data_IF_779775328308
#
_entry.id   IF_779775328308
#
_cell.length_a   1.000
_cell.length_b   1.000
_cell.length_c   1.000
_cell.angle_alpha   90.00
_cell.angle_beta   90.00
_cell.angle_gamma   90.00
#
_symmetry.space_group_name_H-M   'P 1'
#
loop_
_entity.id
_entity.type
_entity.pdbx_description
1 polymer ?
#
# COMPACT_ATOMS: atom_id res chain seq x y z
N UNK A 1 2.62 14.85 -3.52
CA UNK A 1 3.63 14.12 -3.65
C UNK A 1 4.44 13.17 -2.63
N UNK A 2 4.68 12.35 -3.23
CA UNK A 2 4.99 10.90 -2.48
C UNK A 2 6.09 10.22 -2.69
N UNK A 3 6.79 10.88 -1.38
CA UNK A 3 8.37 10.25 -1.30
C UNK A 3 8.88 8.93 -1.00
N UNK A 4 8.91 7.66 -1.61
CA UNK A 4 9.31 6.54 -0.60
C UNK A 4 10.88 6.12 -0.29
N UNK A 5 11.42 6.62 -1.47
CA UNK A 5 13.17 7.05 -1.36
C UNK A 5 13.32 8.25 -1.23
N UNK A 6 14.97 8.17 -0.65
CA UNK A 6 15.73 9.47 -0.69
C UNK A 6 15.83 9.75 -2.40
N UNK A 7 16.06 10.64 -2.82
CA UNK A 7 15.98 10.95 -3.94
C UNK A 7 17.44 10.64 -4.38
N UNK A 8 18.11 11.22 -3.55
CA UNK A 8 19.99 11.21 -3.38
C UNK A 8 20.84 9.79 -3.33
N UNK A 9 20.28 9.20 -2.26
CA UNK A 9 20.66 7.72 -2.06
C UNK A 9 19.59 6.17 -2.37
N UNK A 10 18.84 6.56 -2.69
CA UNK A 10 17.86 5.58 -2.85
C UNK A 10 17.46 5.03 -1.76
N UNK A 11 17.61 5.08 -0.54
CA UNK A 11 17.53 4.57 0.75
C UNK A 11 16.00 4.34 1.06
N UNK A 12 15.26 3.83 1.76
CA UNK A 12 14.00 4.31 2.51
C UNK A 12 14.14 5.33 3.32
N UNK A 13 13.40 6.42 3.05
CA UNK A 13 13.01 7.36 3.58
C UNK A 13 11.83 6.69 4.89
N UNK A 14 11.56 8.18 6.22
CA UNK A 14 11.14 7.11 7.84
C UNK A 14 10.24 8.87 7.52
N UNK A 15 9.19 8.28 8.12
CA UNK A 15 8.22 9.63 8.63
C UNK A 15 8.75 9.85 10.21
N UNK A 16 9.12 10.99 10.41
CA UNK A 16 9.59 11.41 11.84
C UNK A 16 9.06 12.68 11.86
N UNK A 17 7.86 13.20 11.27
CA UNK A 17 6.98 14.31 11.65
C UNK A 17 5.91 14.23 11.53
N UNK A 18 4.93 14.16 12.12
CA UNK A 18 3.45 14.78 12.25
C UNK A 18 2.92 15.96 12.64
N UNK A 19 2.39 16.42 11.27
CA UNK A 19 1.91 17.95 11.86
C UNK A 19 0.74 18.21 11.60
N UNK A 20 -0.13 18.76 12.79
CA UNK A 20 -1.72 18.56 12.42
C UNK A 20 -1.65 20.84 12.39
N UNK A 21 -2.32 20.96 11.21
CA UNK A 21 -2.56 22.12 10.76
C UNK A 21 -3.83 22.58 11.78
N UNK A 22 -4.47 22.10 12.40
CA UNK A 22 -5.69 22.84 12.97
C UNK A 22 -5.29 22.86 14.18
N UNK A 23 -4.22 22.79 15.06
CA UNK A 23 -4.14 22.87 16.51
C UNK A 23 -2.37 23.44 16.03
N UNK A 24 -1.65 23.62 14.81
CA UNK A 24 0.05 24.13 15.03
C UNK A 24 0.66 22.84 16.11
N UNK A 25 0.34 21.82 16.07
CA UNK A 25 1.32 20.60 16.98
C UNK A 25 1.74 19.61 16.46
N UNK A 26 3.24 19.71 16.20
CA UNK A 26 4.27 18.95 15.75
C UNK A 26 4.57 17.99 16.39
N UNK A 27 4.45 16.89 16.28
CA UNK A 27 5.00 15.42 16.77
C UNK A 27 5.75 14.88 16.13
N UNK A 28 7.33 14.67 16.52
CA UNK A 28 8.60 14.17 16.38
C UNK A 28 9.03 12.86 17.06
N UNK A 29 9.23 11.57 15.84
CA UNK A 29 9.53 10.72 16.83
C UNK A 29 9.92 9.29 15.31
N UNK A 30 10.20 8.26 15.98
CA UNK A 30 10.33 7.19 15.18
C UNK A 30 9.10 6.64 14.76
N UNK A 31 7.97 6.85 13.79
CA UNK A 31 7.02 6.25 13.42
C UNK A 31 7.32 5.12 12.51
N UNK A 32 6.63 4.06 12.76
CA UNK A 32 6.29 2.79 12.04
C UNK A 32 5.94 3.15 10.58
N UNK A 33 6.09 2.30 9.79
CA UNK A 33 5.38 2.38 8.45
C UNK A 33 3.99 1.70 8.41
N UNK A 34 3.22 1.87 7.59
CA UNK A 34 2.03 1.05 7.81
C UNK A 34 2.38 -0.04 6.51
N UNK A 35 1.86 -0.54 6.52
CA UNK A 35 1.88 -1.98 5.17
C UNK A 35 1.49 -1.81 4.09
N UNK A 36 0.46 -0.61 3.75
CA UNK A 36 0.39 -0.02 2.63
C UNK A 36 1.18 0.88 2.64
N UNK A 37 2.36 1.46 3.06
CA UNK A 37 3.90 1.75 2.24
C UNK A 37 4.55 1.09 1.82
N UNK A 38 4.40 0.13 2.24
CA UNK A 38 5.12 -1.31 0.97
C UNK A 38 4.33 -1.89 0.01
N UNK A 39 3.59 -1.38 -0.37
CA UNK A 39 2.81 -1.24 -1.71
C UNK A 39 3.05 -0.71 -2.48
N UNK A 40 3.49 -0.92 -4.00
CA UNK A 40 3.07 -0.20 -5.50
C UNK A 40 2.00 0.33 -5.57
N UNK A 41 2.08 1.23 -6.83
CA UNK A 41 0.62 1.45 -7.38
C UNK A 41 -0.48 0.79 -7.46
N UNK A 42 -0.06 0.05 -8.44
CA UNK A 42 -0.42 -0.73 -9.04
C UNK A 42 -1.25 -1.94 -7.82
N UNK A 43 -0.63 -2.07 -6.73
CA UNK A 43 -1.21 -2.86 -6.31
C UNK A 43 -1.99 -2.36 -4.90
N UNK A 44 -1.76 -1.13 -4.80
CA UNK A 44 -2.83 -0.07 -4.29
C UNK A 44 -4.39 0.24 -4.90
N UNK A 45 -4.09 0.60 -6.17
CA UNK A 45 -4.62 0.30 -7.19
C UNK A 45 -6.02 -1.18 -7.28
N UNK A 46 -5.26 -1.84 -7.53
CA UNK A 46 -6.13 -4.04 -6.93
C UNK A 46 -6.53 -3.24 -6.04
N UNK A 47 -6.10 -3.25 -4.80
CA UNK A 47 -6.68 -3.51 -3.43
C UNK A 47 -7.87 -2.61 -3.58
N UNK A 48 -7.92 -1.44 -4.10
CA UNK A 48 -8.86 -0.05 -4.02
C UNK A 48 -10.18 -1.15 -4.76
N UNK A 49 -9.79 -1.68 -5.68
CA UNK A 49 -10.79 -2.41 -6.45
C UNK A 49 -11.55 -3.41 -6.24
N UNK A 50 -10.18 -4.43 -5.53
CA UNK A 50 -10.88 -5.46 -4.83
C UNK A 50 -11.97 -5.18 -4.03
N UNK A 51 -11.72 -4.37 -3.12
CA UNK A 51 -12.70 -4.00 -1.92
C UNK A 51 -13.83 -3.09 -2.46
N UNK A 52 -13.92 -2.13 -3.42
CA UNK A 52 -14.81 -1.10 -4.46
C UNK A 52 -16.04 -3.05 -4.84
N UNK A 53 -15.55 -4.06 -5.11
CA UNK A 53 -16.33 -5.20 -5.35
C UNK A 53 -16.60 -6.50 -4.57
N UNK A 54 -16.58 -6.15 -3.28
CA UNK A 54 -16.30 -6.49 -2.08
C UNK A 54 -15.81 -8.11 -2.33
N UNK A 55 -14.69 -8.32 -2.95
CA UNK A 55 -13.48 -9.69 -3.19
C UNK A 55 -14.62 -10.20 -4.45
N UNK A 56 -15.43 -9.90 -5.15
CA UNK A 56 -16.14 -11.17 -5.68
C UNK A 56 -14.68 -10.72 -6.91
N UNK A 57 -14.33 -12.31 -7.28
CA UNK A 57 -13.49 -12.54 -8.10
C UNK A 57 -13.68 -12.22 -9.45
N UNK A 58 -15.17 -12.89 -9.92
CA UNK A 58 -15.30 -12.97 -11.25
C UNK A 58 -15.86 -11.66 -11.85
N UNK A 59 -16.47 -10.57 -11.28
CA UNK A 59 -16.45 -9.29 -11.04
C UNK A 59 -15.04 -8.51 -11.40
N UNK A 60 -13.89 -9.08 -10.53
CA UNK A 60 -12.63 -8.60 -10.56
C UNK A 60 -11.88 -9.56 -12.09
N UNK A 61 -12.21 -10.70 -12.62
CA UNK A 61 -11.93 -11.19 -13.78
C UNK A 61 -12.13 -10.23 -15.10
N UNK A 62 -13.57 -9.33 -15.18
CA UNK A 62 -14.70 -8.81 -16.05
C UNK A 62 -14.02 -7.46 -15.77
N UNK A 63 -13.73 -6.43 -14.77
CA UNK A 63 -13.12 -5.54 -15.01
C UNK A 63 -11.68 -5.47 -15.55
N UNK A 64 -11.01 -6.41 -15.08
CA UNK A 64 -9.65 -6.56 -15.15
C UNK A 64 -8.85 -7.22 -16.62
N UNK A 65 -10.00 -7.78 -17.14
CA UNK A 65 -9.73 -8.59 -18.59
C UNK A 65 -8.30 -9.68 -17.97
N UNK A 66 -7.83 -10.10 -17.05
CA UNK A 66 -7.20 -11.31 -16.69
C UNK A 66 -8.13 -12.97 -16.00
N UNK A 67 -7.24 -13.44 -16.40
CA UNK A 67 -7.13 -15.17 -15.69
C UNK A 67 -7.56 -14.77 -14.15
N UNK A 68 -8.53 -15.91 -13.37
CA UNK A 68 -8.34 -16.28 -12.00
C UNK A 68 -6.84 -16.71 -11.54
N UNK A 69 -6.21 -17.30 -11.98
CA UNK A 69 -4.94 -17.59 -11.49
C UNK A 69 -3.90 -16.16 -11.69
N UNK A 70 -4.02 -15.32 -12.45
CA UNK A 70 -3.31 -14.16 -12.29
C UNK A 70 -3.88 -13.16 -11.31
N UNK A 71 -5.21 -13.18 -10.71
CA UNK A 71 -5.86 -12.31 -9.85
C UNK A 71 -5.40 -13.07 -8.19
N UNK A 72 -5.25 -14.27 -8.40
CA UNK A 72 -4.58 -15.17 -7.58
C UNK A 72 -3.27 -14.50 -7.09
N UNK A 73 -2.26 -14.89 -8.02
CA UNK A 73 -0.72 -14.40 -8.09
C UNK A 73 -0.77 -13.10 -7.26
N UNK A 74 -1.67 -11.77 -7.54
CA UNK A 74 -1.41 -10.69 -7.17
C UNK A 74 -2.05 -10.47 -5.95
N UNK A 75 -3.13 -11.49 -5.16
CA UNK A 75 -3.32 -11.02 -3.89
C UNK A 75 -2.74 -11.93 -3.12
N UNK A 76 -1.41 -13.10 -3.55
CA UNK A 76 -0.48 -13.61 -2.91
C UNK A 76 0.98 -13.23 -2.98
N UNK A 77 0.99 -11.88 -3.77
CA UNK A 77 2.02 -11.31 -3.88
C UNK A 77 1.86 -9.76 -2.47
N UNK A 78 0.36 -9.40 -2.66
CA UNK A 78 -0.09 -8.39 -1.62
C UNK A 78 -0.29 -8.84 -0.15
N UNK A 79 -0.37 -10.38 0.18
CA UNK A 79 -0.20 -11.10 1.18
C UNK A 79 0.83 -11.21 1.78
N UNK A 80 2.30 -11.35 0.73
CA UNK A 80 3.49 -11.15 1.48
C UNK A 80 4.08 -10.14 2.11
N UNK A 81 3.82 -8.80 1.49
CA UNK A 81 3.40 -7.65 1.92
C UNK A 81 2.96 -7.38 3.15
N UNK A 82 1.74 -7.40 3.26
CA UNK A 82 0.75 -7.45 4.68
C UNK A 82 1.40 -8.63 6.23
N UNK A 83 1.68 -9.41 5.60
CA UNK A 83 2.65 -10.67 6.32
C UNK A 83 3.14 -10.11 7.06
N UNK A 84 4.43 -9.04 6.57
CA UNK A 84 6.06 -8.91 7.01
C UNK A 84 5.48 -7.76 7.98
N UNK A 85 4.08 -7.37 8.31
CA UNK A 85 3.59 -5.92 9.22
C UNK A 85 3.23 -6.44 10.37
N UNK A 86 2.65 -8.08 10.28
CA UNK A 86 2.42 -8.63 11.84
C UNK A 86 3.34 -9.71 12.47
N UNK A 87 4.85 -9.48 12.37
CA UNK A 87 5.84 -10.02 12.61
C UNK A 87 6.86 -8.81 13.24
#
# INVERSE_FOLDING_TARGET
MHLVNCPVCKSELKIRKYHCPNCDISIEGSFSRSWLEGLSASQLEFIKLFLLVQGNLKELQKRLGISYPTIKNRIADINKIIVQDYA
#
